data_IF_273480817847
#
_entry.id   IF_273480817847
#
_cell.length_a   1.000
_cell.length_b   1.000
_cell.length_c   1.000
_cell.angle_alpha   90.00
_cell.angle_beta   90.00
_cell.angle_gamma   90.00
#
_symmetry.space_group_name_H-M   'P 1'
#
loop_
_entity.id
_entity.type
_entity.pdbx_description
1 polymer ?
#
# COMPACT_ATOMS: atom_id res chain seq x y z
N UNK A 1 18.82 10.46 -24.67
CA UNK A 1 18.18 11.36 -24.21
C UNK A 1 17.66 11.22 -23.26
N UNK A 2 17.95 12.73 -22.37
CA UNK A 2 17.25 12.13 -21.20
C UNK A 2 16.07 13.07 -21.06
N UNK A 3 14.95 12.44 -20.84
CA UNK A 3 13.77 12.76 -20.79
C UNK A 3 13.60 13.29 -18.88
N UNK A 4 14.00 14.60 -18.58
CA UNK A 4 13.69 15.19 -17.38
C UNK A 4 11.89 15.30 -17.69
N UNK A 5 11.26 14.63 -16.76
CA UNK A 5 10.30 14.44 -17.33
C UNK A 5 9.90 15.51 -15.98
N UNK A 6 9.30 16.65 -16.20
CA UNK A 6 9.81 18.09 -14.77
C UNK A 6 8.89 17.42 -13.65
N UNK A 7 9.35 17.60 -12.48
CA UNK A 7 9.05 17.11 -11.47
C UNK A 7 8.06 17.76 -11.49
N UNK A 8 6.64 17.12 -10.64
CA UNK A 8 5.46 17.41 -10.61
C UNK A 8 5.56 17.96 -9.55
N UNK A 9 5.43 19.47 -8.90
CA UNK A 9 5.48 19.95 -7.83
C UNK A 9 4.10 19.33 -6.78
N UNK A 10 4.24 18.82 -6.11
CA UNK A 10 2.63 17.94 -4.86
C UNK A 10 2.01 19.73 -5.46
N UNK A 11 0.66 19.50 -5.48
CA UNK A 11 -0.34 20.57 -5.81
C UNK A 11 -0.76 20.21 -4.15
N UNK A 12 -0.25 21.37 -3.45
CA UNK A 12 -0.17 21.49 -1.39
C UNK A 12 -1.48 22.01 -1.49
N UNK A 13 -2.39 22.51 -2.30
CA UNK A 13 -3.69 22.96 -1.97
C UNK A 13 -4.92 22.20 -1.94
N UNK A 14 -4.54 20.82 -2.65
CA UNK A 14 -5.21 19.67 -2.90
C UNK A 14 -5.72 19.15 -1.35
N UNK A 15 -7.04 19.01 -1.69
CA UNK A 15 -8.13 18.67 -0.35
C UNK A 15 -8.21 16.85 -0.29
N UNK A 16 -8.50 16.77 1.14
CA UNK A 16 -8.74 15.58 1.40
C UNK A 16 -9.66 15.14 0.80
N UNK A 17 -9.67 13.55 0.03
CA UNK A 17 -10.43 12.80 -1.06
C UNK A 17 -9.85 12.58 -2.86
N UNK A 18 -9.00 14.47 -2.96
CA UNK A 18 -8.30 14.49 -4.25
C UNK A 18 -7.41 13.56 -4.52
N UNK A 19 -7.46 13.11 -5.85
CA UNK A 19 -6.07 12.33 -6.15
C UNK A 19 -4.73 13.87 -7.10
N UNK A 20 -3.73 13.24 -6.18
CA UNK A 20 -2.48 13.72 -6.78
C UNK A 20 -1.61 13.06 -7.57
N UNK A 21 -0.76 13.70 -8.35
CA UNK A 21 0.22 12.07 -9.10
C UNK A 21 1.89 12.85 -7.94
N UNK A 22 2.26 11.72 -7.56
CA UNK A 22 3.66 12.06 -6.76
C UNK A 22 4.25 10.57 -6.80
N UNK A 23 5.75 10.68 -7.64
CA UNK A 23 6.81 9.61 -8.14
C UNK A 23 6.26 9.05 -9.44
N UNK A 24 6.66 7.83 -9.68
CA UNK A 24 6.69 6.96 -10.60
C UNK A 24 6.96 5.55 -10.10
N UNK A 25 6.02 4.25 -10.52
CA UNK A 25 6.08 2.73 -10.27
C UNK A 25 5.49 1.87 -11.57
N UNK A 26 6.26 1.13 -11.77
CA UNK A 26 5.82 0.20 -12.88
C UNK A 26 3.96 -0.08 -12.51
N UNK A 27 3.38 -0.05 -13.48
CA UNK A 27 1.55 -0.01 -13.21
C UNK A 27 1.56 -1.26 -14.52
N UNK A 28 1.97 -0.85 -15.63
CA UNK A 28 1.83 -2.63 -16.71
C UNK A 28 2.49 -3.72 -16.60
N UNK A 29 1.92 -4.61 -17.21
CA UNK A 29 2.41 -5.78 -17.17
C UNK A 29 3.23 -6.43 -17.41
N UNK A 30 4.15 -5.94 -18.20
CA UNK A 30 6.04 -6.16 -18.43
C UNK A 30 7.00 -5.09 -17.13
N UNK A 31 6.00 -4.79 -16.09
CA UNK A 31 7.29 -3.99 -15.36
C UNK A 31 8.11 -3.14 -15.38
N UNK A 32 8.32 -2.58 -16.83
CA UNK A 32 9.20 -1.67 -17.37
C UNK A 32 8.48 -0.18 -17.44
N UNK A 33 7.44 0.01 -17.08
CA UNK A 33 6.63 1.44 -17.37
C UNK A 33 7.29 2.54 -16.20
N UNK A 34 7.13 3.84 -16.12
CA UNK A 34 7.14 4.38 -15.18
C UNK A 34 5.96 5.20 -14.74
N UNK A 35 4.79 4.23 -15.45
CA UNK A 35 3.73 5.32 -14.87
C UNK A 35 3.61 5.98 -13.21
N UNK A 36 3.53 7.20 -13.15
CA UNK A 36 2.86 8.46 -12.20
C UNK A 36 1.87 7.63 -11.33
N UNK A 37 2.52 7.71 -9.33
CA UNK A 37 1.40 7.03 -8.87
C UNK A 37 0.39 7.68 -8.82
N UNK A 38 -1.04 7.57 -8.75
CA UNK A 38 -1.84 8.27 -8.06
C UNK A 38 -2.34 8.11 -6.79
N UNK A 39 -1.87 9.33 -5.79
CA UNK A 39 -2.55 9.45 -4.35
C UNK A 39 -3.15 10.19 -4.02
N UNK A 40 -4.48 9.30 -3.48
CA UNK A 40 -5.12 9.72 -2.52
C UNK A 40 -5.01 10.62 -1.42
N UNK A 41 -5.45 11.83 -1.21
CA UNK A 41 -5.01 12.88 -0.26
C UNK A 41 -6.10 11.88 1.28
N UNK A 42 -5.41 11.77 2.30
CA UNK A 42 -6.17 11.27 3.33
C UNK A 42 -6.39 12.45 4.19
N UNK A 43 -4.98 13.31 4.40
CA UNK A 43 -5.61 14.48 5.13
C UNK A 43 -4.45 15.52 4.68
N UNK A 44 -4.71 16.61 4.95
CA UNK A 44 -3.83 18.06 4.57
C UNK A 44 -4.25 19.08 5.69
N UNK A 45 -2.97 19.17 6.45
CA UNK A 45 -2.67 20.02 7.69
C UNK A 45 -1.90 21.49 6.99
N UNK A 46 -1.97 21.54 6.10
CA UNK A 46 -1.52 22.97 5.20
C UNK A 46 0.35 23.14 5.42
N UNK A 47 0.53 21.61 5.98
CA UNK A 47 2.19 21.71 5.98
C UNK A 47 2.48 20.17 5.95
N UNK A 48 1.88 19.25 5.58
CA UNK A 48 1.51 18.36 5.36
C UNK A 48 0.38 17.61 4.80
N UNK A 49 1.14 16.72 3.80
CA UNK A 49 -0.49 16.01 3.08
C UNK A 49 0.12 14.28 3.80
N UNK A 50 -0.86 13.45 3.98
CA UNK A 50 -1.20 12.62 4.35
C UNK A 50 -1.60 11.61 3.55
N UNK A 51 -1.28 10.67 2.49
CA UNK A 51 -1.25 10.24 1.13
C UNK A 51 -1.47 8.60 1.31
N UNK A 52 -2.16 8.26 0.52
CA UNK A 52 -2.68 6.62 0.20
C UNK A 52 -2.45 6.64 -1.28
N UNK A 53 -1.35 5.28 -1.44
CA UNK A 53 -1.97 5.13 -3.46
C UNK A 53 -3.31 4.26 -3.41
N UNK A 54 -3.85 5.06 -4.81
CA UNK A 54 -4.61 4.71 -5.53
C UNK A 54 -4.96 3.13 -5.65
N UNK A 55 -4.19 2.53 -6.38
CA UNK A 55 -4.40 0.96 -6.69
C UNK A 55 -3.16 1.00 -5.74
N UNK A 56 -3.42 -0.88 -5.63
CA UNK A 56 -2.97 -1.76 -5.07
C UNK A 56 -1.54 -2.01 -6.14
N UNK A 57 -0.28 -1.11 -5.64
CA UNK A 57 0.74 -1.37 -6.92
C UNK A 57 1.40 -2.24 -7.03
N UNK A 58 1.66 -3.49 -6.02
CA UNK A 58 2.26 -4.37 -6.08
C UNK A 58 1.90 -5.44 -5.08
N UNK A 59 2.40 -6.70 -5.26
CA UNK A 59 1.48 -8.19 -4.60
C UNK A 59 2.96 -8.82 -3.73
N UNK A 60 3.07 -8.51 -2.73
CA UNK A 60 4.31 -9.10 -1.69
C UNK A 60 3.73 -9.63 -0.49
N UNK A 61 4.46 -10.76 0.19
CA UNK A 61 4.31 -11.44 1.28
C UNK A 61 4.24 -10.34 2.64
N UNK A 62 3.78 -10.43 3.72
CA UNK A 62 4.41 -9.74 4.47
C UNK A 62 5.87 -9.51 5.53
N UNK A 63 5.88 -11.17 5.20
CA UNK A 63 7.30 -11.40 5.60
C UNK A 63 7.77 -13.03 4.33
N UNK A 64 8.77 -13.06 3.91
CA UNK A 64 9.67 -14.36 2.98
C UNK A 64 9.62 -13.76 1.87
N UNK A 65 10.75 -14.50 1.13
CA UNK A 65 11.07 -14.18 -0.06
C UNK A 65 11.33 -14.49 -1.31
N UNK A 66 11.08 -16.25 -1.03
CA UNK A 66 11.35 -17.83 -1.45
C UNK A 66 9.91 -17.88 -2.21
N UNK A 67 9.87 -18.48 -3.21
CA UNK A 67 8.96 -18.72 -3.78
C UNK A 67 8.26 -20.26 -3.32
N UNK A 68 9.26 -20.90 -2.63
CA UNK A 68 8.97 -22.44 -1.36
C UNK A 68 8.24 -21.73 -0.66
N UNK A 69 7.75 -20.63 -0.43
CA UNK A 69 7.13 -20.71 1.36
C UNK A 69 5.78 -20.83 1.05
N UNK A 70 5.50 -21.64 2.35
CA UNK A 70 3.66 -22.02 1.94
C UNK A 70 3.61 -21.19 3.20
N UNK A 71 2.04 -21.77 3.62
CA UNK A 71 1.31 -21.23 4.97
C UNK A 71 1.72 -21.78 6.11
N UNK A 72 2.28 -22.98 5.44
CA UNK A 72 3.09 -23.45 7.14
C UNK A 72 4.21 -22.85 7.14
N UNK A 73 4.80 -22.23 6.71
CA UNK A 73 6.37 -21.24 6.68
C UNK A 73 5.87 -19.70 7.33
N UNK A 74 5.19 -19.48 8.04
CA UNK A 74 4.68 -18.20 8.80
C UNK A 74 5.38 -18.30 9.88
N UNK A 75 5.99 -17.26 10.29
CA UNK A 75 6.79 -16.97 11.93
C UNK A 75 6.46 -16.18 12.20
N UNK A 76 6.64 -16.07 13.98
CA UNK A 76 6.57 -14.76 14.32
C UNK A 76 7.21 -13.76 14.18
N UNK A 77 6.63 -12.49 13.75
CA UNK A 77 7.24 -11.72 12.81
C UNK A 77 6.77 -10.26 13.36
N UNK A 78 7.12 -9.31 13.83
CA UNK A 78 6.97 -7.81 14.02
C UNK A 78 6.92 -6.61 12.51
N UNK A 79 5.83 -5.62 12.42
CA UNK A 79 6.19 -4.63 11.67
C UNK A 79 7.84 -4.01 11.18
N UNK A 80 8.02 -3.97 12.59
CA UNK A 80 9.35 -3.71 12.40
C UNK A 80 10.78 -4.53 11.83
N UNK A 81 10.54 -5.74 12.24
CA UNK A 81 11.18 -6.70 11.51
C UNK A 81 11.34 -7.71 10.03
N UNK A 82 9.95 -7.59 9.66
CA UNK A 82 9.26 -7.87 8.44
C UNK A 82 9.68 -7.17 6.89
N UNK A 83 9.63 -8.28 6.15
CA UNK A 83 10.48 -7.94 4.19
C UNK A 83 9.86 -7.04 3.43
N UNK A 84 8.52 -6.79 4.13
CA UNK A 84 7.65 -5.77 3.45
C UNK A 84 7.91 -4.30 3.79
N UNK A 85 8.00 -3.80 5.27
CA UNK A 85 8.72 -2.99 5.81
C UNK A 85 10.34 -2.73 5.51
N UNK A 86 10.74 -3.59 4.84
CA UNK A 86 12.00 -3.11 4.45
C UNK A 86 12.02 -2.90 2.98
N UNK A 87 11.42 -3.24 2.43
CA UNK A 87 11.12 -3.25 0.74
C UNK A 87 10.40 -1.82 0.85
N UNK A 88 9.37 -1.60 0.95
CA UNK A 88 8.71 -0.02 1.60
C UNK A 88 9.97 0.38 1.40
N UNK A 89 11.13 0.18 2.08
CA UNK A 89 11.45 2.06 2.94
C UNK A 89 13.30 1.83 2.08
N UNK A 90 13.41 0.64 1.47
CA UNK A 90 14.57 0.52 0.13
C UNK A 90 14.25 0.30 -1.14
N UNK A 91 14.10 -0.60 -1.67
CA UNK A 91 13.65 -0.87 -2.75
C UNK A 91 12.59 -0.11 -4.06
N UNK A 92 11.16 0.07 -2.68
CA UNK A 92 9.98 0.60 -3.30
C UNK A 92 10.32 2.19 -3.64
N UNK A 93 10.86 2.88 -2.13
CA UNK A 93 11.66 4.36 -1.94
C UNK A 93 12.14 4.72 -3.07
N UNK A 94 13.27 4.01 -2.70
CA UNK A 94 14.46 4.32 -3.96
C UNK A 94 14.14 4.18 -6.05
N UNK A 95 12.98 3.16 -6.14
CA UNK A 95 12.47 3.34 -7.39
C UNK A 95 11.37 3.81 -7.73
N UNK A 96 10.71 4.59 -6.79
CA UNK A 96 9.50 4.89 -7.12
C UNK A 96 9.82 6.55 -6.70
N UNK A 97 10.35 7.19 -6.49
CA UNK A 97 11.05 8.54 -6.14
C UNK A 97 12.57 9.17 -6.58
N UNK A 98 12.72 9.99 -7.07
CA UNK A 98 13.60 10.59 -7.40
C UNK A 98 14.19 11.31 -6.29
N UNK A 99 15.54 12.24 -6.72
CA UNK A 99 16.54 12.68 -5.48
C UNK A 99 15.51 14.01 -5.11
N UNK A 100 14.66 14.51 -5.94
CA UNK A 100 14.10 15.75 -5.44
C UNK A 100 12.92 15.64 -4.96
N UNK A 101 11.69 14.70 -4.98
CA UNK A 101 10.78 14.17 -4.62
C UNK A 101 11.43 13.49 -2.68
N UNK A 102 12.40 12.77 -2.59
CA UNK A 102 12.82 12.32 -1.87
C UNK A 102 13.17 13.15 -0.56
N UNK A 103 13.26 14.85 -1.06
CA UNK A 103 13.11 15.58 0.25
C UNK A 103 12.41 16.02 0.68
N UNK A 104 10.91 15.45 0.03
CA UNK A 104 9.85 16.32 0.94
C UNK A 104 9.18 15.08 1.50
N UNK A 105 9.68 13.81 1.42
CA UNK A 105 9.72 12.25 2.42
C UNK A 105 10.11 12.47 3.43
N UNK A 106 9.51 13.12 4.65
CA UNK A 106 10.54 12.52 6.19
C UNK A 106 9.72 11.42 6.78
N UNK A 107 10.65 10.57 7.45
CA UNK A 107 10.57 10.13 8.22
C UNK A 107 9.18 9.88 9.20
N UNK A 108 8.00 9.18 9.37
CA UNK A 108 6.95 9.51 9.65
C UNK A 108 6.82 8.30 11.26
N UNK A 109 6.45 8.97 12.19
CA UNK A 109 6.46 8.12 13.65
C UNK A 109 5.33 7.47 13.17
N UNK A 110 5.23 6.18 13.15
CA UNK A 110 4.11 5.42 13.15
C UNK A 110 4.13 4.46 14.28
N UNK A 111 2.94 4.50 14.60
CA UNK A 111 2.33 3.88 15.63
C UNK A 111 1.46 3.04 15.49
N UNK A 112 0.62 1.84 16.60
CA UNK A 112 -0.49 1.32 16.51
C UNK A 112 0.29 -0.16 15.23
N UNK A 113 1.35 -0.38 15.45
CA UNK A 113 2.07 -1.62 14.69
C UNK A 113 1.74 -2.86 15.34
N UNK A 114 0.60 -2.54 16.23
CA UNK A 114 0.26 -3.96 17.02
C UNK A 114 0.63 -4.02 18.87
N UNK A 115 0.36 -5.32 19.75
CA UNK A 115 0.71 -5.58 21.08
C UNK A 115 1.76 -5.61 20.78
N UNK A 116 2.80 -5.00 21.58
CA UNK A 116 3.70 -5.59 21.96
C UNK A 116 5.56 -5.31 20.97
N UNK A 117 4.54 -4.48 19.68
CA UNK A 117 5.46 -5.09 18.79
C UNK A 117 5.95 -3.18 18.88
N UNK A 118 7.18 -2.80 18.72
CA UNK A 118 7.74 -1.18 18.32
C UNK A 118 7.07 -0.27 17.69
N UNK A 119 6.99 1.12 17.90
CA UNK A 119 7.10 2.20 17.41
C UNK A 119 7.88 2.15 16.10
N UNK A 120 7.60 2.61 14.72
CA UNK A 120 8.51 2.59 14.04
C UNK A 120 8.77 4.09 13.18
N UNK A 121 9.84 4.38 12.98
CA UNK A 121 9.99 5.61 11.70
C UNK A 121 9.95 5.05 10.31
N UNK A 122 9.30 5.28 9.66
CA UNK A 122 9.09 4.86 8.10
C UNK A 122 8.33 6.00 7.00
N UNK A 123 9.70 5.86 6.03
CA UNK A 123 9.66 7.30 4.96
C UNK A 123 8.13 6.54 3.93
N UNK A 124 8.39 5.14 4.22
CA UNK A 124 7.02 4.63 3.23
C UNK A 124 6.23 3.34 4.40
N UNK A 125 5.08 3.12 4.44
CA UNK A 125 4.26 2.50 5.31
C UNK A 125 2.77 1.85 4.88
N UNK A 126 2.86 0.96 5.38
CA UNK A 126 1.08 0.60 5.09
C UNK A 126 0.63 1.31 6.45
N UNK A 127 -0.99 1.62 6.43
CA UNK A 127 -2.07 2.23 7.33
C UNK A 127 -1.83 1.30 8.02
N UNK A 128 -2.07 1.80 9.68
CA UNK A 128 -2.62 1.29 10.77
C UNK A 128 -4.18 0.78 10.88
N UNK A 129 -4.31 -0.14 11.34
CA UNK A 129 -5.96 -0.43 11.93
C UNK A 129 -6.70 1.14 12.48
N UNK A 130 -5.95 1.51 13.32
CA UNK A 130 -7.09 2.83 13.77
C UNK A 130 -6.91 3.80 12.48
N UNK A 131 -5.87 4.09 11.53
CA UNK A 131 -5.54 4.93 10.88
C UNK A 131 -6.54 4.86 9.99
N UNK A 132 -7.04 3.49 8.99
CA UNK A 132 -7.98 3.27 8.01
C UNK A 132 -8.89 3.05 8.56
N UNK A 133 -9.40 3.01 10.13
CA UNK A 133 -10.99 2.84 11.15
C UNK A 133 -10.75 4.54 10.63
N UNK A 134 -10.82 5.19 11.36
CA UNK A 134 -11.12 6.69 11.36
C UNK A 134 -10.91 7.32 10.35
N UNK A 135 -10.07 7.21 9.27
CA UNK A 135 -10.30 7.77 7.84
C UNK A 135 -11.70 7.39 7.11
N UNK A 136 -12.16 6.16 7.21
CA UNK A 136 -12.92 5.45 6.36
C UNK A 136 -14.67 5.78 7.65
N UNK A 137 -14.02 6.20 8.76
CA UNK A 137 -15.56 6.80 9.50
C UNK A 137 -15.69 8.41 8.83
N UNK A 138 -14.61 9.15 8.32
CA UNK A 138 -14.67 10.53 8.03
C UNK A 138 -15.52 10.40 6.38
N UNK A 139 -14.88 9.81 5.45
CA UNK A 139 -14.75 9.47 4.36
C UNK A 139 -15.67 8.26 3.80
N UNK A 140 -15.78 7.47 4.18
CA UNK A 140 -16.74 6.66 3.91
C UNK A 140 -15.66 4.95 3.81
N UNK A 141 -16.98 3.54 3.78
CA UNK A 141 -15.76 2.37 3.66
C UNK A 141 -15.24 2.55 2.64
N UNK A 142 -15.69 3.08 1.28
CA UNK A 142 -15.70 2.75 -0.11
C UNK A 142 -13.98 2.76 -0.08
N UNK A 143 -13.19 3.77 0.40
CA UNK A 143 -11.84 3.57 0.95
C UNK A 143 -10.88 2.60 1.20
N UNK A 144 -11.68 1.74 1.62
CA UNK A 144 -10.91 0.20 1.61
C UNK A 144 -11.13 -0.70 0.96
N UNK A 145 -11.68 -0.23 -0.08
CA UNK A 145 -12.14 -0.89 -1.75
C UNK A 145 -10.65 -0.49 -2.64
N UNK A 146 -10.10 -2.10 -3.12
CA UNK A 146 -9.33 -1.41 -4.04
C UNK A 146 -8.66 -2.51 -5.04
N UNK A 147 -8.58 -1.91 -6.09
CA UNK A 147 -8.47 -2.37 -7.01
C UNK A 147 -6.56 -2.49 -7.82
N UNK A 148 -6.07 -3.37 -7.98
CA UNK A 148 -4.49 -3.69 -8.08
C UNK A 148 -4.36 -3.19 -9.93
N UNK A 149 -3.02 -2.75 -9.80
CA UNK A 149 -2.21 -2.55 -11.17
C UNK A 149 -2.05 -3.57 -12.04
N UNK A 150 -1.61 -3.61 -13.15
CA UNK A 150 -1.51 -4.90 -13.38
C UNK A 150 -0.10 -5.68 -13.59
N UNK A 151 1.02 -4.71 -12.77
CA UNK A 151 1.73 -5.52 -12.14
C UNK A 151 1.10 -5.66 -11.38
N UNK A 152 1.11 -5.45 -10.43
CA UNK A 152 0.40 -6.14 -9.15
C UNK A 152 -0.04 -7.78 -9.62
N UNK A 153 -0.88 -7.81 -10.54
CA UNK A 153 -1.14 -8.95 -10.73
C UNK A 153 -0.48 -9.76 -11.24
N UNK A 154 0.51 -9.90 -11.95
CA UNK A 154 1.19 -10.29 -12.68
C UNK A 154 2.28 -11.04 -11.70
N UNK A 155 2.60 -12.29 -11.79
CA UNK A 155 2.97 -13.21 -10.91
C UNK A 155 4.75 -12.07 -10.54
N UNK A 156 5.28 -12.81 -9.89
CA UNK A 156 6.52 -12.25 -9.57
C UNK A 156 7.80 -13.43 -9.17
N UNK A 157 8.72 -13.12 -9.12
CA UNK A 157 9.88 -14.36 -8.75
C UNK A 157 9.86 -15.25 -7.81
N UNK A 158 9.82 -14.57 -6.80
CA UNK A 158 8.85 -14.87 -5.63
C UNK A 158 7.91 -15.55 -4.96
N UNK A 159 6.81 -15.67 -6.33
CA UNK A 159 5.76 -16.65 -5.78
C UNK A 159 4.23 -15.26 -6.21
N UNK A 160 4.80 -14.47 -5.70
CA UNK A 160 4.08 -13.50 -5.07
C UNK A 160 2.96 -13.23 -6.00
N UNK A 161 1.60 -12.89 -6.61
CA UNK A 161 0.59 -12.78 -7.62
C UNK A 161 -0.80 -12.11 -6.88
N UNK A 162 -1.20 -10.36 -7.21
CA UNK A 162 -2.37 -10.09 -6.69
C UNK A 162 -3.58 -11.38 -7.25
N UNK A 163 -4.41 -11.73 -5.39
CA UNK A 163 -5.60 -12.42 -5.91
C UNK A 163 -6.48 -10.90 -5.91
N UNK A 164 -7.86 -11.47 -7.74
CA UNK A 164 -8.57 -10.47 -7.56
C UNK A 164 -9.81 -11.19 -7.31
N UNK A 165 -10.53 -10.52 -6.35
CA UNK A 165 -11.99 -11.01 -6.88
C UNK A 165 -12.81 -11.17 -8.11
N UNK A 166 -13.41 -12.42 -8.54
CA UNK A 166 -13.67 -12.78 -9.70
C UNK A 166 -14.77 -13.64 -9.58
N UNK A 167 -15.69 -13.75 -8.43
CA UNK A 167 -17.00 -14.16 -7.85
C UNK A 167 -18.20 -13.12 -8.07
N UNK A 168 -19.29 -13.92 -8.34
CA UNK A 168 -20.89 -13.35 -8.99
C UNK A 168 -21.21 -12.08 -7.35
N UNK A 169 -20.27 -11.85 -6.51
CA UNK A 169 -21.04 -10.71 -5.34
C UNK A 169 -20.35 -9.21 -5.79
N UNK A 170 -21.09 -8.73 -6.25
CA UNK A 170 -20.86 -7.04 -6.63
C UNK A 170 -20.61 -5.83 -5.71
N UNK A 171 -20.95 -6.83 -4.10
CA UNK A 171 -20.35 -5.78 -3.01
C UNK A 171 -18.76 -5.47 -3.15
N UNK A 172 -18.35 -6.77 -3.56
CA UNK A 172 -16.86 -6.91 -3.69
C UNK A 172 -16.10 -6.46 -5.40
N UNK A 173 -16.93 -5.39 -6.14
CA UNK A 173 -16.28 -4.94 -6.86
C UNK A 173 -16.45 -3.47 -7.26
N UNK A 174 -15.83 -2.27 -7.76
CA UNK A 174 -15.91 -1.09 -7.63
C UNK A 174 -15.87 -0.69 -9.44
N UNK A 175 -17.37 0.01 -9.80
CA UNK A 175 -17.47 0.27 -10.99
C UNK A 175 -16.58 1.97 -11.03
N UNK A 176 -15.35 1.89 -12.00
CA UNK A 176 -14.89 3.04 -12.75
C UNK A 176 -15.09 3.09 -14.00
N UNK A 177 -15.77 4.31 -14.65
CA UNK A 177 -16.22 4.94 -16.08
C UNK A 177 -17.06 3.73 -16.92
N UNK A 178 -17.67 2.92 -15.66
CA UNK A 178 -19.06 2.43 -16.49
C UNK A 178 -18.39 0.34 -16.39
N UNK A 179 -17.51 0.31 -16.06
CA UNK A 179 -16.72 -0.64 -15.65
C UNK A 179 -16.58 -0.93 -14.75
N UNK A 180 -16.40 -2.84 -14.30
CA UNK A 180 -16.77 -3.23 -13.46
C UNK A 180 -15.30 -3.78 -12.91
N UNK A 181 -14.48 -3.65 -11.52
CA UNK A 181 -13.08 -4.36 -11.34
C UNK A 181 -13.20 -4.39 -9.85
N UNK A 182 -13.02 -6.42 -9.84
CA UNK A 182 -12.69 -6.90 -8.64
C UNK A 182 -11.74 -6.22 -7.89
N UNK A 183 -12.41 -5.77 -6.64
CA UNK A 183 -11.51 -5.97 -5.34
C UNK A 183 -10.25 -6.91 -5.03
N UNK A 184 -9.43 -6.55 -4.53
CA UNK A 184 -8.25 -7.47 -4.00
C UNK A 184 -7.92 -7.29 -2.46
N UNK A 185 -7.55 -8.34 -1.81
CA UNK A 185 -6.74 -8.13 -0.55
C UNK A 185 -5.62 -7.53 -0.30
N UNK A 186 -5.22 -6.23 0.83
CA UNK A 186 -4.51 -5.39 0.85
C UNK A 186 -3.74 -5.46 2.59
N UNK A 187 -2.78 -5.53 2.70
CA UNK A 187 -2.29 -5.35 3.98
C UNK A 187 -2.21 -3.97 5.02
N UNK A 188 -2.23 -4.05 6.15
CA UNK A 188 -2.02 -3.32 7.10
C UNK A 188 -1.24 -3.57 8.01
N UNK A 189 -0.13 -2.72 8.51
CA UNK A 189 1.07 -3.06 8.88
C UNK A 189 0.77 -3.47 10.63
N UNK A 190 -0.83 -2.88 10.91
CA UNK A 190 -0.84 -4.00 12.44
C UNK A 190 -0.49 -5.47 12.53
N UNK A 191 -0.26 -5.35 13.65
CA UNK A 191 -0.10 -6.95 13.86
C UNK A 191 -1.42 -7.66 14.14
N UNK A 192 -1.87 -9.02 13.17
CA UNK A 192 -2.81 -9.66 14.00
C UNK A 192 -3.35 -10.25 15.07
N UNK A 193 -3.82 -11.28 15.03
CA UNK A 193 -4.42 -12.05 16.46
C UNK A 193 -3.41 -12.78 17.03
N UNK A 194 -2.29 -13.04 16.58
CA UNK A 194 -1.21 -13.96 16.51
C UNK A 194 0.39 -13.59 16.09
N UNK A 195 1.22 -13.66 16.63
CA UNK A 195 2.32 -12.93 15.53
C UNK A 195 3.03 -13.44 14.63
N UNK A 196 2.65 -14.88 14.06
CA UNK A 196 2.31 -14.92 12.76
C UNK A 196 1.80 -14.16 11.98
N UNK A 197 0.74 -13.30 12.18
CA UNK A 197 -0.55 -13.02 11.53
C UNK A 197 -0.14 -11.20 11.39
N UNK A 198 -0.99 -11.01 9.86
CA UNK A 198 -0.96 -9.35 10.63
C UNK A 198 -2.79 -8.95 9.71
N UNK A 199 -2.95 -7.92 9.72
CA UNK A 199 -4.11 -7.14 9.58
C UNK A 199 -4.17 -7.15 8.34
N UNK A 200 -5.50 -6.92 7.32
CA UNK A 200 -5.89 -6.90 6.46
C UNK A 200 -7.12 -6.36 5.70
N UNK A 201 -7.17 -5.47 4.62
CA UNK A 201 -8.53 -5.18 3.98
C UNK A 201 -8.61 -6.24 2.90
N UNK A 202 -10.15 -7.31 3.49
CA UNK A 202 -10.91 -8.01 2.92
C UNK A 202 -11.15 -7.40 1.45
N UNK A 203 -11.63 -7.99 0.43
CA UNK A 203 -12.37 -7.48 -0.57
C UNK A 203 -13.88 -6.42 -0.61
N UNK A 204 -14.53 -7.05 0.32
CA UNK A 204 -15.48 -6.04 1.01
C UNK A 204 -15.73 -5.77 1.75
N UNK A 205 -14.17 -4.75 1.69
CA UNK A 205 -13.69 -3.59 2.53
C UNK A 205 -13.64 -4.17 4.48
N UNK A 206 -13.49 -5.28 4.61
CA UNK A 206 -13.77 -5.54 5.88
C UNK A 206 -12.56 -5.96 6.42
N UNK A 207 -11.74 -4.97 7.84
CA UNK A 207 -10.58 -4.95 8.49
C UNK A 207 -11.18 -6.24 9.09
N UNK A 208 -9.65 -7.39 9.16
CA UNK A 208 -9.65 -8.72 9.32
C UNK A 208 -8.27 -8.65 9.86
N UNK A 209 -7.72 -9.58 10.85
CA UNK A 209 -6.51 -10.09 11.81
C UNK A 209 -6.10 -11.50 11.70
N UNK A 210 -6.58 -12.04 10.70
CA UNK A 210 -6.02 -13.39 10.75
C UNK A 210 -5.06 -14.03 9.43
N UNK A 211 -5.05 -12.94 9.43
CA UNK A 211 -3.88 -13.28 8.20
C UNK A 211 -2.66 -13.76 8.14
N UNK A 212 -2.39 -14.96 7.55
CA UNK A 212 -0.72 -15.47 7.91
C UNK A 212 0.33 -14.38 6.80
N UNK A 213 1.07 -14.39 7.71
CA UNK A 213 2.30 -13.16 7.11
C UNK A 213 2.90 -14.07 5.57
N UNK A 214 3.02 -14.61 5.76
CA UNK A 214 3.19 -16.00 4.36
C UNK A 214 2.40 -15.84 3.42
N UNK A 215 1.36 -15.13 2.99
CA UNK A 215 0.03 -15.42 2.24
C UNK A 215 0.99 -14.19 0.81
N UNK A 216 1.15 -15.46 -0.13
CA UNK A 216 1.59 -14.85 -1.55
C UNK A 216 0.28 -13.71 -2.69
N UNK A 217 -0.68 -13.87 -1.76
CA UNK A 217 -1.96 -13.26 -2.83
C UNK A 217 -2.32 -11.81 -2.63
N UNK A 218 -1.75 -11.61 -1.58
CA UNK A 218 -2.26 -10.10 -0.67
C UNK A 218 -1.49 -8.83 -1.36
N UNK A 219 -2.06 -7.77 -1.67
CA UNK A 219 -1.75 -6.18 -2.21
C UNK A 219 -0.85 -4.74 -1.42
N UNK A 220 0.11 -4.45 -1.66
CA UNK A 220 0.71 -3.58 -1.10
C UNK A 220 -0.42 -2.14 -1.53
N UNK A 221 -0.59 -1.46 -0.31
CA UNK A 221 -1.15 0.02 -0.55
C UNK A 221 -0.05 0.88 0.03
N UNK A 222 0.78 1.29 -0.30
CA UNK A 222 1.87 2.09 0.15
C UNK A 222 1.10 3.79 0.57
N UNK A 223 1.50 4.42 1.58
CA UNK A 223 1.08 5.37 2.05
C UNK A 223 2.27 5.86 2.97
N UNK A 224 2.50 7.07 2.64
CA UNK A 224 3.38 8.53 2.85
C UNK A 224 3.00 9.28 3.43
N UNK A 225 3.89 10.63 4.27
CA UNK A 225 3.44 11.76 4.33
C UNK A 225 4.50 12.79 3.79
N UNK A 226 3.91 13.43 3.03
CA UNK A 226 4.25 14.57 2.21
C UNK A 226 4.62 15.50 3.01
N UNK A 227 5.92 16.28 3.26
CA UNK A 227 6.17 17.88 3.46
C UNK A 227 6.21 19.30 2.96
N UNK A 228 5.22 20.02 3.45
CA UNK A 228 6.25 21.44 2.58
C UNK A 228 7.06 21.87 3.47
N UNK A 229 7.76 21.88 2.94
CA UNK A 229 9.50 22.84 3.46
C UNK A 229 9.02 24.04 4.43
#
# INVERSE_FOLDING_TARGET
MENNNPASTPDWSAKPGEIITFGTYPQTADGADRTPIKWRVLQNSGRELFILSEYILDCRRYHGESADITWRDCVDITWLNCDLRKWLNNEFYNTAFNAAQKEYIKPTHCTDNGERTPDTEDKVFLLSVTEIKDISDIYGKDLRHAVGTDFAKTKKTDGCKLYVYDRTNKDNYIIRNGEEFGCSWWWLRTQGNKPSRAFFIGTSGSIRSYANNSIAGYGVRPALKINLQ
#
